data_IF_200507688855
#
_entry.id   IF_200507688855
#
_cell.length_a   1.000
_cell.length_b   1.000
_cell.length_c   1.000
_cell.angle_alpha   90.00
_cell.angle_beta   90.00
_cell.angle_gamma   90.00
#
_symmetry.space_group_name_H-M   'P 1'
#
loop_
_entity.id
_entity.type
_entity.pdbx_description
1 polymer ?
#
# COMPACT_ATOMS: atom_id res chain seq x y z
N UNK A 1 -13.16 -9.74 -2.12
CA UNK A 1 -13.26 -8.59 -1.62
C UNK A 1 -13.97 -7.28 -2.54
N UNK A 2 -15.17 -7.09 -2.64
CA UNK A 2 -15.58 -5.49 -2.90
C UNK A 2 -14.85 -4.27 -2.62
N UNK A 3 -15.70 -2.96 -2.99
CA UNK A 3 -15.27 -1.71 -2.53
C UNK A 3 -15.29 -1.36 -1.04
N UNK A 4 -16.64 -2.27 -0.69
CA UNK A 4 -17.52 -1.74 0.43
C UNK A 4 -16.66 -2.33 1.69
N UNK A 5 -16.09 -3.91 1.43
CA UNK A 5 -15.13 -4.15 2.60
C UNK A 5 -13.74 -3.68 2.53
N UNK A 6 -13.41 -3.12 1.29
CA UNK A 6 -12.36 -2.37 1.83
C UNK A 6 -12.26 -1.31 2.69
N UNK A 7 -13.36 -0.75 2.21
CA UNK A 7 -13.38 0.80 2.91
C UNK A 7 -13.63 0.65 4.43
N UNK A 8 -14.67 -0.56 4.61
CA UNK A 8 -14.66 -1.11 6.50
C UNK A 8 -13.80 -1.47 6.83
N UNK A 9 -12.69 -2.40 6.09
CA UNK A 9 -11.07 -2.98 6.85
C UNK A 9 -10.40 -1.89 6.82
N UNK A 10 -10.34 -0.47 6.27
CA UNK A 10 -9.27 0.33 6.18
C UNK A 10 -9.71 1.19 7.29
N UNK A 11 -11.33 1.47 7.40
CA UNK A 11 -12.10 2.14 8.80
C UNK A 11 -11.37 1.54 10.06
N UNK A 12 -11.63 -0.11 10.28
CA UNK A 12 -11.64 -0.54 11.34
C UNK A 12 -10.50 -0.63 12.19
N UNK A 13 -9.06 -1.04 10.97
CA UNK A 13 -7.57 -0.41 10.65
C UNK A 13 -7.23 0.67 11.52
N UNK A 14 -8.22 1.61 10.67
CA UNK A 14 -7.58 3.46 11.44
C UNK A 14 -7.86 3.52 12.67
N UNK A 15 -8.67 2.48 13.46
CA UNK A 15 -9.31 3.17 14.65
C UNK A 15 -8.30 2.44 15.65
N UNK A 16 -7.76 1.60 15.34
CA UNK A 16 -7.10 0.48 16.06
C UNK A 16 -5.61 1.26 16.64
N UNK A 17 -4.76 1.41 15.49
CA UNK A 17 -3.73 2.61 15.70
C UNK A 17 -3.29 2.61 13.76
N UNK A 18 -3.21 4.37 14.26
CA UNK A 18 -3.05 4.82 12.35
C UNK A 18 -1.30 4.58 11.91
N UNK A 19 -1.61 3.62 10.96
CA UNK A 19 -0.01 3.43 10.00
C UNK A 19 -0.40 3.71 8.97
N UNK A 20 0.74 4.71 7.97
CA UNK A 20 0.93 5.03 7.01
C UNK A 20 0.81 3.67 6.11
N UNK A 21 1.43 2.84 6.02
CA UNK A 21 1.42 1.58 5.70
C UNK A 21 1.22 0.46 6.06
N UNK A 22 0.62 -0.59 6.09
CA UNK A 22 0.33 -1.79 6.83
C UNK A 22 0.20 -2.77 6.26
N UNK A 23 0.06 -3.90 6.49
CA UNK A 23 -0.50 -5.29 6.01
C UNK A 23 -1.95 -5.64 6.31
N UNK A 24 -2.70 -6.45 5.81
CA UNK A 24 -3.62 -6.90 6.53
C UNK A 24 -4.28 -8.61 5.54
N UNK A 25 -4.90 -9.51 6.12
CA UNK A 25 -4.61 -10.41 5.19
C UNK A 25 -6.55 -10.92 5.08
N UNK A 26 -7.09 -11.21 3.95
CA UNK A 26 -8.43 -11.42 3.48
C UNK A 26 -8.86 -12.82 4.12
N UNK A 27 -10.33 -12.91 4.59
CA UNK A 27 -10.49 -14.66 4.76
C UNK A 27 -10.29 -15.93 3.95
N UNK A 28 -9.69 -15.69 2.95
CA UNK A 28 -8.92 -16.51 1.91
C UNK A 28 -7.79 -16.68 1.85
N UNK A 29 -7.13 -15.79 3.21
CA UNK A 29 -5.78 -15.77 3.23
C UNK A 29 -5.02 -15.17 2.50
N UNK A 30 -5.07 -14.39 1.21
CA UNK A 30 -4.84 -13.57 0.37
C UNK A 30 -4.12 -12.25 1.20
N UNK A 31 -3.23 -11.81 1.39
CA UNK A 31 -2.44 -10.77 1.61
C UNK A 31 -2.47 -9.56 1.31
N UNK A 32 -2.65 -8.15 1.52
CA UNK A 32 -2.99 -6.90 0.60
C UNK A 32 -2.04 -5.75 1.75
N UNK A 33 -1.67 -4.87 1.12
CA UNK A 33 -1.10 -3.62 1.18
C UNK A 33 -1.59 -2.22 1.72
N UNK A 34 -1.79 -1.61 2.49
CA UNK A 34 -2.57 -0.43 2.44
C UNK A 34 -1.43 0.70 2.31
N UNK A 35 -1.45 1.41 1.85
CA UNK A 35 -0.66 2.91 1.42
C UNK A 35 -1.67 4.44 2.30
N UNK A 36 -1.51 4.84 3.27
CA UNK A 36 -2.85 6.09 3.45
C UNK A 36 -1.98 7.19 3.48
N UNK A 37 -2.68 8.46 2.56
CA UNK A 37 -2.27 9.68 2.51
C UNK A 37 -1.60 10.37 3.93
N UNK A 38 -0.20 10.82 3.79
CA UNK A 38 0.28 11.96 5.31
C UNK A 38 -0.93 12.62 5.56
N UNK A 39 -1.08 12.26 6.86
CA UNK A 39 -2.18 13.65 7.31
C UNK A 39 -0.95 15.05 7.18
N UNK A 40 -2.31 15.69 6.62
CA UNK A 40 -1.72 17.62 6.71
C UNK A 40 -0.81 18.34 8.07
N UNK A 41 -0.11 18.48 8.24
CA UNK A 41 0.74 19.17 9.03
C UNK A 41 1.44 20.27 9.11
N UNK A 42 1.94 21.04 9.35
CA UNK A 42 2.41 22.61 9.54
C UNK A 42 3.76 22.11 8.23
N UNK A 43 4.78 21.12 8.42
CA UNK A 43 5.55 20.50 8.15
C UNK A 43 5.28 20.15 6.42
N UNK A 44 4.31 20.21 6.56
CA UNK A 44 3.42 20.02 4.66
C UNK A 44 3.59 21.33 3.83
N UNK A 45 3.21 22.94 4.82
CA UNK A 45 3.60 24.02 3.92
C UNK A 45 4.84 23.44 2.88
N UNK A 46 5.63 22.61 2.93
CA UNK A 46 6.82 22.94 2.35
C UNK A 46 7.21 21.72 1.42
N UNK A 47 6.04 21.02 1.68
CA UNK A 47 5.85 19.89 1.00
C UNK A 47 4.66 19.66 -0.46
N UNK A 48 5.55 18.81 -1.34
CA UNK A 48 3.95 18.94 -2.27
C UNK A 48 2.63 18.19 -1.76
N UNK A 49 1.39 18.76 -2.27
CA UNK A 49 0.10 18.15 -1.97
C UNK A 49 -0.10 16.61 -1.69
N UNK A 50 -0.67 16.10 -0.80
CA UNK A 50 -0.22 14.45 -0.40
C UNK A 50 -1.28 14.06 -1.25
N UNK A 51 -2.91 14.57 -2.12
CA UNK A 51 -3.42 13.85 -2.60
C UNK A 51 -3.34 14.45 -3.89
N UNK A 52 -2.03 14.65 -4.33
CA UNK A 52 -1.75 15.01 -5.93
C UNK A 52 -0.79 13.73 -5.53
N UNK A 53 0.05 13.72 -4.67
CA UNK A 53 1.42 12.67 -4.63
C UNK A 53 0.78 11.31 -4.89
N UNK A 54 -0.74 11.09 -4.19
CA UNK A 54 -1.36 10.06 -4.60
C UNK A 54 -1.79 9.88 -5.77
N UNK A 55 -2.33 10.74 -6.06
CA UNK A 55 -2.76 10.59 -7.86
C UNK A 55 -2.04 9.97 -8.76
N UNK A 56 -0.58 11.06 -8.23
CA UNK A 56 1.22 10.83 -9.36
C UNK A 56 1.40 8.84 -9.28
N UNK A 57 0.99 8.49 -7.65
CA UNK A 57 1.54 7.22 -7.29
C UNK A 57 0.56 6.03 -8.21
N UNK A 58 -1.02 6.49 -8.12
CA UNK A 58 -1.67 5.74 -9.24
C UNK A 58 -1.29 5.40 -10.58
N UNK A 59 -0.76 6.89 -10.83
CA UNK A 59 -0.75 6.73 -12.76
C UNK A 59 0.65 6.35 -12.97
N UNK A 60 1.53 6.57 -11.81
CA UNK A 60 2.95 5.69 -11.91
C UNK A 60 2.65 4.27 -12.52
N UNK A 61 1.94 3.32 -11.09
CA UNK A 61 1.66 2.07 -11.49
C UNK A 61 1.11 2.03 -12.36
N UNK A 62 0.42 2.44 -12.97
CA UNK A 62 -0.57 2.41 -14.11
C UNK A 62 0.27 2.59 -15.62
N UNK A 63 1.40 3.08 -15.58
CA UNK A 63 2.54 3.38 -17.25
C UNK A 63 3.66 2.06 -16.91
N UNK A 64 3.80 1.65 -15.74
CA UNK A 64 4.44 0.56 -15.00
C UNK A 64 3.84 -0.70 -15.72
N UNK A 65 2.85 -0.86 -15.05
CA UNK A 65 2.10 -1.96 -15.99
C UNK A 65 2.22 -2.16 -17.52
N UNK A 66 1.72 -0.68 -18.02
CA UNK A 66 1.50 -1.07 -19.29
C UNK A 66 3.00 -1.39 -20.20
N UNK A 67 3.87 -0.75 -19.04
CA UNK A 67 5.23 -1.28 -19.96
C UNK A 67 5.97 -2.41 -19.26
N UNK A 68 4.86 -3.30 -18.87
CA UNK A 68 5.29 -4.76 -18.83
C UNK A 68 5.80 -4.79 -17.37
N UNK A 69 6.26 -3.74 -16.73
CA UNK A 69 7.19 -3.93 -15.03
C UNK A 69 5.93 -4.70 -14.62
N UNK A 70 6.71 -5.40 -13.38
CA UNK A 70 6.38 -6.33 -12.67
C UNK A 70 6.20 -5.74 -11.36
N UNK A 71 4.54 -4.54 -11.21
CA UNK A 71 4.78 -4.07 -10.10
C UNK A 71 3.26 -4.68 -9.20
N UNK A 72 3.23 -4.52 -7.60
CA UNK A 72 2.03 -4.87 -7.18
C UNK A 72 0.54 -4.45 -7.80
N UNK A 73 -0.07 -5.09 -7.74
CA UNK A 73 -1.75 -5.04 -8.67
C UNK A 73 -2.46 -3.98 -7.66
N UNK A 74 -2.73 -2.62 -8.11
CA UNK A 74 -3.81 -2.11 -7.24
C UNK A 74 -5.24 -2.40 -7.19
N UNK A 75 -5.87 -3.12 -6.15
CA UNK A 75 -6.52 -3.84 -5.87
C UNK A 75 -8.15 -2.58 -5.21
N UNK A 76 -7.86 -1.69 -4.73
CA UNK A 76 -9.27 -0.66 -4.28
C UNK A 76 -7.93 0.38 -4.49
N UNK A 77 -8.86 2.09 -4.72
CA UNK A 77 -8.12 2.84 -3.88
C UNK A 77 -9.62 4.29 -3.89
N UNK A 78 -8.87 4.83 -2.99
CA UNK A 78 -9.64 6.20 -2.49
C UNK A 78 -9.31 7.13 -2.47
N UNK A 79 -9.76 8.59 -2.38
CA UNK A 79 -9.14 10.00 -1.74
C UNK A 79 -7.97 10.05 -1.15
N UNK A 80 -8.00 8.64 -0.14
CA UNK A 80 -6.95 9.18 1.20
C UNK A 80 -5.80 7.49 0.93
N UNK A 81 -6.39 6.52 0.34
CA UNK A 81 -5.56 5.50 0.45
C UNK A 81 -5.59 4.43 -0.77
N UNK A 82 -4.47 3.86 -0.76
CA UNK A 82 -4.29 2.92 -2.23
C UNK A 82 -3.85 1.50 -1.24
N UNK A 83 -4.80 0.81 -2.24
CA UNK A 83 -4.54 -1.01 -1.48
C UNK A 83 -4.09 -1.73 -3.05
N UNK A 84 -2.85 -2.70 -2.66
CA UNK A 84 -1.75 -3.30 -3.19
C UNK A 84 -2.50 -4.67 -3.21
N UNK A 85 -2.16 -5.83 -3.75
CA UNK A 85 -2.48 -6.77 -3.48
C UNK A 85 -0.63 -7.42 -2.94
N UNK A 86 -1.00 -8.10 -2.42
CA UNK A 86 0.76 -8.73 -1.88
C UNK A 86 1.79 -9.23 -3.64
N UNK A 87 2.69 -8.77 -3.46
CA UNK A 87 3.83 -8.79 -4.28
C UNK A 87 4.67 -9.84 -4.27
N UNK A 88 4.93 -10.53 -3.04
CA UNK A 88 5.92 -11.30 -2.62
C UNK A 88 6.49 -10.59 -1.58
N UNK A 89 7.90 -11.49 -1.19
CA UNK A 89 9.24 -10.89 0.07
C UNK A 89 9.75 -9.69 -0.85
N UNK A 90 9.71 -8.82 0.51
CA UNK A 90 10.60 -7.60 0.58
C UNK A 90 11.85 -8.11 -0.05
N UNK A 91 12.87 -7.01 -0.35
CA UNK A 91 13.93 -7.05 -0.28
C UNK A 91 14.25 -7.65 1.27
N UNK A 92 13.78 -7.12 2.37
CA UNK A 92 14.77 -7.42 3.76
C UNK A 92 14.32 -8.85 3.66
N UNK A 93 13.08 -9.30 3.48
CA UNK A 93 12.93 -10.76 3.78
C UNK A 93 13.41 -11.72 3.23
N UNK A 94 13.58 -11.45 1.83
CA UNK A 94 14.92 -11.96 0.89
C UNK A 94 16.35 -11.71 1.32
N UNK A 95 16.75 -11.00 1.83
CA UNK A 95 18.03 -10.78 2.49
C UNK A 95 18.06 -11.84 4.02
N UNK A 96 17.25 -11.89 4.70
CA UNK A 96 17.42 -12.62 5.74
C UNK A 96 17.23 -13.62 5.80
N UNK A 97 15.87 -14.69 4.80
CA UNK A 97 16.50 -15.76 4.60
C UNK A 97 17.49 -16.40 3.97
N UNK A 98 18.49 -15.43 3.25
CA UNK A 98 19.75 -16.04 2.59
C UNK A 98 20.66 -15.90 3.50
N UNK A 99 20.46 -15.45 4.32
CA UNK A 99 21.19 -14.95 5.95
C UNK A 99 21.28 -16.28 6.58
N UNK A 100 20.55 -16.88 6.39
CA UNK A 100 20.04 -18.06 7.26
C UNK A 100 20.17 -19.39 7.15
N UNK A 101 20.36 -19.50 5.63
CA UNK A 101 20.33 -20.54 4.31
C UNK A 101 22.32 -20.46 4.69
N UNK A 102 23.03 -19.54 4.95
CA UNK A 102 24.50 -19.68 4.91
C UNK A 102 25.10 -20.38 6.41
N UNK A 103 24.32 -20.44 6.69
CA UNK A 103 24.53 -21.15 8.17
C UNK A 103 24.41 -22.78 8.37
#
# INVERSE_FOLDING_TARGET
>A
MDNHEFNKIIEDLSREKYRRVQSFDDPDGSKFWIKSTEKLSIKHILKGNPRKALTREINAEDVLRRIGFQSSKIVFHSRKNIVFADAGLTLEEIFREKKLLQK
#
